data_IF_436285229557
#
_entry.id   IF_436285229557
#
_cell.length_a   1.000
_cell.length_b   1.000
_cell.length_c   1.000
_cell.angle_alpha   90.00
_cell.angle_beta   90.00
_cell.angle_gamma   90.00
#
_symmetry.space_group_name_H-M   'P 1'
#
loop_
_entity.id
_entity.type
_entity.pdbx_description
1 polymer ?
#
# COMPACT_ATOMS: atom_id res chain seq x y z
N UNK A 1 22.21 -3.04 -4.03
CA UNK A 1 21.15 -2.92 -3.85
C UNK A 1 20.03 -3.80 -4.64
N UNK A 2 19.08 -4.37 -3.57
CA UNK A 2 17.52 -4.63 -4.29
C UNK A 2 17.19 -4.06 -4.74
N UNK A 3 16.66 -4.20 -6.21
CA UNK A 3 15.52 -3.16 -6.80
C UNK A 3 14.05 -4.15 -5.98
N UNK A 4 13.64 -2.93 -5.32
CA UNK A 4 12.13 -3.71 -5.31
C UNK A 4 11.56 -3.61 -6.12
N UNK A 5 10.71 -4.69 -6.34
CA UNK A 5 9.49 -5.79 -7.33
C UNK A 5 8.84 -4.65 -7.47
N UNK A 6 8.69 -4.00 -8.83
CA UNK A 6 8.01 -3.05 -9.61
C UNK A 6 6.26 -3.44 -9.25
N UNK A 7 5.74 -4.95 -9.38
CA UNK A 7 4.92 -5.48 -9.34
C UNK A 7 4.55 -6.54 -7.78
N UNK A 8 3.66 -6.27 -7.32
CA UNK A 8 3.36 -7.46 -6.39
C UNK A 8 2.58 -8.81 -6.69
N UNK A 9 2.97 -9.79 -7.02
CA UNK A 9 1.55 -11.20 -7.66
C UNK A 9 0.44 -11.20 -7.22
N UNK A 10 -0.49 -10.86 -8.48
CA UNK A 10 -1.77 -10.91 -8.46
C UNK A 10 -1.96 -8.91 -7.91
N UNK A 11 -1.55 -8.21 -7.78
CA UNK A 11 -2.34 -7.05 -8.03
C UNK A 11 -1.47 -6.41 -9.15
N UNK A 12 -2.28 -5.29 -9.55
CA UNK A 12 -2.54 -5.20 -11.17
C UNK A 12 -1.86 -3.43 -11.55
N UNK A 13 -1.14 -3.24 -10.24
CA UNK A 13 -0.60 -1.64 -10.23
C UNK A 13 1.07 -1.90 -9.72
N UNK A 14 1.95 -1.05 -10.72
CA UNK A 14 3.26 -0.92 -10.04
C UNK A 14 3.26 -0.11 -8.56
N UNK A 15 4.45 -0.01 -7.51
CA UNK A 15 4.74 0.55 -6.74
C UNK A 15 4.86 1.84 -6.95
N UNK A 16 5.55 2.10 -7.84
CA UNK A 16 5.55 3.77 -8.01
C UNK A 16 3.85 4.56 -8.51
N UNK A 17 3.33 3.61 -8.84
CA UNK A 17 1.45 4.04 -9.13
C UNK A 17 0.93 4.35 -7.78
N UNK A 18 1.64 3.85 -6.73
CA UNK A 18 0.80 4.17 -5.12
C UNK A 18 1.54 5.14 -4.31
N UNK A 19 0.63 5.91 -3.82
CA UNK A 19 0.76 7.15 -3.01
C UNK A 19 0.73 6.49 -1.47
N UNK A 20 0.04 6.39 -1.24
CA UNK A 20 -1.01 5.73 0.04
C UNK A 20 -1.41 4.70 0.59
N UNK A 21 -1.82 4.21 1.62
CA UNK A 21 -2.53 2.84 1.75
C UNK A 21 -3.04 3.16 3.28
N UNK A 22 -4.28 2.50 3.04
CA UNK A 22 -4.96 2.28 4.58
C UNK A 22 -5.25 1.01 5.04
N UNK A 23 -4.47 0.41 5.86
CA UNK A 23 -5.76 -1.22 6.02
C UNK A 23 -6.90 -0.94 7.15
N UNK A 24 -7.74 -1.92 6.26
CA UNK A 24 -9.31 -1.71 7.31
C UNK A 24 -9.98 -3.21 7.44
N UNK A 25 -9.94 -3.81 8.46
CA UNK A 25 -9.94 -5.39 8.64
C UNK A 25 -8.87 -6.26 7.86
N UNK A 26 -8.73 -6.96 6.70
CA UNK A 26 -8.01 -7.53 5.94
C UNK A 26 -7.90 -6.85 4.57
N UNK A 27 -8.54 -5.83 4.42
CA UNK A 27 -8.54 -5.06 3.42
C UNK A 27 -7.36 -3.71 2.85
N UNK A 28 -6.86 -3.79 1.92
CA UNK A 28 -5.72 -2.65 1.97
C UNK A 28 -6.81 -2.14 0.78
N UNK A 29 -6.95 -0.33 1.24
CA UNK A 29 -7.22 0.87 0.27
C UNK A 29 -6.07 1.36 0.22
N UNK A 30 -5.99 1.87 -1.61
CA UNK A 30 -4.79 2.22 -1.57
C UNK A 30 -5.07 3.25 -2.68
N UNK A 31 -4.23 5.02 -2.39
CA UNK A 31 -4.36 5.81 -3.57
C UNK A 31 -3.06 5.86 -4.79
N UNK A 32 -4.06 5.61 -5.65
CA UNK A 32 -3.05 5.71 -6.80
C UNK A 32 -2.30 7.40 -7.27
N UNK A 33 -1.51 7.78 -7.69
CA UNK A 33 -0.93 8.90 -8.17
C UNK A 33 -2.24 9.78 -9.12
N UNK A 34 -3.00 8.61 -9.76
CA UNK A 34 -3.87 9.15 -10.38
C UNK A 34 -5.22 10.22 -9.81
N UNK A 35 -5.10 10.34 -8.40
CA UNK A 35 -5.83 9.92 -7.68
C UNK A 35 -7.17 9.80 -7.00
N UNK A 36 -7.54 8.09 -7.92
CA UNK A 36 -8.05 7.19 -7.91
C UNK A 36 -8.05 6.32 -6.77
N UNK A 37 -9.20 5.46 -6.16
CA UNK A 37 -9.07 4.49 -4.75
C UNK A 37 -9.41 3.50 -5.52
N UNK A 38 -8.25 2.56 -4.82
CA UNK A 38 -8.57 1.15 -5.14
C UNK A 38 -8.52 0.07 -3.85
N UNK A 39 -9.22 -0.91 -3.88
CA UNK A 39 -9.38 -2.00 -2.64
C UNK A 39 -8.80 -3.47 -2.88
N UNK A 40 -7.83 -3.39 -2.21
CA UNK A 40 -7.20 -4.54 -3.19
C UNK A 40 -7.07 -5.40 -1.40
N UNK A 41 -7.44 -6.77 -1.84
CA UNK A 41 -7.77 -8.20 -1.02
C UNK A 41 -6.07 -9.08 -0.92
N UNK A 42 -5.05 -8.87 -0.25
CA UNK A 42 -3.88 -9.89 -0.74
C UNK A 42 -4.53 -11.16 0.01
N UNK A 43 -3.73 -12.44 -0.52
CA UNK A 43 -3.13 -13.34 0.02
C UNK A 43 -2.86 -14.04 1.21
N UNK A 44 -1.59 -12.62 1.59
CA UNK A 44 -0.60 -12.32 2.44
C UNK A 44 -0.19 -11.34 2.76
N UNK A 45 -1.38 -10.65 4.17
CA UNK A 45 -1.10 -9.28 4.23
C UNK A 45 0.05 -8.66 4.79
N UNK A 46 0.64 -9.30 5.32
CA UNK A 46 1.99 -9.15 6.33
C UNK A 46 2.85 -9.03 4.77
N UNK A 47 2.99 -9.92 4.11
CA UNK A 47 3.76 -10.05 2.59
C UNK A 47 3.30 -8.38 1.76
N UNK A 48 2.03 -8.15 1.75
CA UNK A 48 1.85 -7.04 0.87
C UNK A 48 2.46 -5.39 1.68
N UNK A 49 1.97 -5.66 3.15
CA UNK A 49 2.62 -4.51 3.87
C UNK A 49 3.65 -4.61 3.94
N UNK A 50 4.50 -5.40 3.86
CA UNK A 50 5.91 -5.37 3.69
C UNK A 50 6.13 -4.85 2.35
N UNK A 51 5.84 -4.91 1.46
CA UNK A 51 6.22 -5.07 0.35
C UNK A 51 5.42 -3.26 -0.15
N UNK A 52 4.93 -3.03 0.22
CA UNK A 52 4.25 -1.06 0.41
C UNK A 52 5.45 -0.63 0.97
N UNK A 53 5.91 -0.91 2.23
CA UNK A 53 7.05 -0.39 3.11
C UNK A 53 7.97 -0.10 2.13
N UNK A 54 8.70 -1.37 1.66
CA UNK A 54 9.70 -1.68 0.96
C UNK A 54 9.66 -0.51 -0.27
N UNK A 55 8.35 -0.24 -0.63
CA UNK A 55 8.10 0.65 -1.92
C UNK A 55 7.78 1.88 -1.42
N UNK A 56 8.17 2.24 -0.08
CA UNK A 56 8.19 4.02 0.26
C UNK A 56 6.50 4.41 0.09
N UNK A 57 5.32 3.15 -0.14
CA UNK A 57 4.27 3.40 -0.14
C UNK A 57 3.51 4.05 1.39
N UNK A 58 2.81 5.26 1.39
CA UNK A 58 2.69 6.36 2.82
C UNK A 58 1.59 5.27 3.60
N UNK A 59 2.05 4.86 4.79
CA UNK A 59 0.62 4.29 5.52
C UNK A 59 -0.51 5.05 6.36
N UNK A 60 -1.49 5.75 5.86
CA UNK A 60 -2.25 6.92 6.36
C UNK A 60 -2.32 6.83 7.74
N UNK A 61 -2.78 5.62 8.33
CA UNK A 61 -2.64 5.79 10.02
C UNK A 61 -1.09 6.10 10.72
N UNK A 62 -0.17 6.55 9.99
CA UNK A 62 1.43 6.39 10.74
C UNK A 62 2.07 7.94 10.03
N UNK A 63 0.78 8.56 10.04
CA UNK A 63 1.14 9.97 8.97
C UNK A 63 0.70 11.42 10.95
N UNK A 64 2.00 11.66 11.08
CA UNK A 64 1.78 12.66 11.71
C UNK A 64 0.56 13.36 11.72
N UNK A 65 -0.34 13.29 13.24
CA UNK A 65 -1.09 14.22 13.21
C UNK A 65 -2.81 13.13 12.73
N UNK A 66 -2.39 11.91 12.86
CA UNK A 66 -3.84 10.75 12.49
C UNK A 66 -4.00 10.87 14.65
N UNK A 67 -5.31 11.30 14.34
CA UNK A 67 -6.04 10.66 15.43
C UNK A 67 -6.42 8.76 16.25
N UNK A 68 -5.79 8.57 16.97
CA UNK A 68 -5.99 7.59 17.52
C UNK A 68 -6.69 7.65 18.90
N UNK A 69 -8.21 7.80 19.00
CA UNK A 69 -8.73 7.43 20.31
C UNK A 69 -8.32 6.68 21.37
#
# INVERSE_FOLDING_TARGET
MKAAAQHFPGFQYSASELLKYITVANDFTLMLSSGEFIKFTPINDSLFEDWLIANKVQNIRKEEGWITE
#
